data_IF_539981877654
#
_entry.id   IF_539981877654
#
_cell.length_a   1.000
_cell.length_b   1.000
_cell.length_c   1.000
_cell.angle_alpha   90.00
_cell.angle_beta   90.00
_cell.angle_gamma   90.00
#
_symmetry.space_group_name_H-M   'P 1'
#
loop_
_entity.id
_entity.type
_entity.pdbx_description
1 polymer ?
#
# COMPACT_ATOMS: atom_id res chain seq x y z
N UNK A 1 -5.89 -5.75 13.04
CA UNK A 1 -5.11 -4.76 11.97
C UNK A 1 -5.81 -4.52 10.72
N UNK A 2 -5.50 -3.58 10.16
CA UNK A 2 -6.41 -3.35 8.85
C UNK A 2 -5.66 -4.81 7.94
N UNK A 3 -6.52 -5.38 7.23
CA UNK A 3 -6.53 -6.01 6.45
C UNK A 3 -6.35 -6.18 5.03
N UNK A 4 -7.15 -4.78 4.34
CA UNK A 4 -7.31 -4.17 2.84
C UNK A 4 -6.99 -2.54 2.73
N UNK A 5 -6.39 -2.09 1.80
CA UNK A 5 -6.35 -0.45 1.76
C UNK A 5 -7.82 -0.12 1.82
N UNK A 6 -8.75 -0.72 1.81
CA UNK A 6 -10.33 0.02 1.90
C UNK A 6 -10.37 0.08 2.88
N UNK A 7 -10.22 -0.90 4.05
CA UNK A 7 -10.21 -0.74 5.49
C UNK A 7 -9.85 0.79 5.85
N UNK A 8 -8.72 1.19 5.34
CA UNK A 8 -8.01 2.41 6.24
C UNK A 8 -8.65 3.51 5.65
N UNK A 9 -9.45 4.26 6.30
CA UNK A 9 -10.19 5.34 6.40
C UNK A 9 -9.75 6.44 5.54
N UNK A 10 -8.21 6.38 5.60
CA UNK A 10 -7.07 7.51 5.18
C UNK A 10 -6.21 7.39 4.17
N UNK A 11 -7.29 5.94 3.56
CA UNK A 11 -6.18 5.42 2.33
C UNK A 11 -6.52 6.08 1.27
N UNK A 12 -5.54 6.31 0.09
CA UNK A 12 -6.16 7.17 -0.73
C UNK A 12 -6.31 6.00 -1.81
N UNK A 13 -7.19 4.98 -1.45
CA UNK A 13 -8.08 3.88 -2.17
C UNK A 13 -9.53 4.43 -2.83
N UNK A 14 -9.49 4.96 -1.51
CA UNK A 14 -11.08 5.43 -1.54
C UNK A 14 -10.76 6.69 -2.99
N UNK A 15 -10.19 7.31 -3.05
CA UNK A 15 -10.10 8.82 -4.04
C UNK A 15 -9.52 8.23 -5.57
N UNK A 16 -8.52 7.19 -5.56
CA UNK A 16 -7.82 6.88 -6.63
C UNK A 16 -8.64 5.36 -6.64
N UNK A 17 -8.92 4.84 -6.22
CA UNK A 17 -9.75 3.39 -6.68
C UNK A 17 -11.42 3.39 -6.92
N UNK A 18 -12.25 4.76 -5.77
CA UNK A 18 -13.63 4.36 -5.77
C UNK A 18 -13.90 5.59 -5.98
N UNK A 19 -13.51 6.89 -6.45
CA UNK A 19 -13.48 8.11 -7.56
C UNK A 19 -14.11 8.97 -6.26
N UNK A 20 -14.10 8.12 -4.65
CA UNK A 20 -14.66 9.03 -3.75
C UNK A 20 -14.04 10.52 -3.58
N UNK A 21 -14.82 11.56 -4.12
CA UNK A 21 -14.20 13.04 -4.55
C UNK A 21 -13.91 13.36 -2.60
N UNK A 22 -12.75 14.12 -2.45
CA UNK A 22 -12.23 14.21 -1.52
C UNK A 22 -11.32 15.73 -1.74
N UNK A 23 -12.08 17.08 -1.08
CA UNK A 23 -11.56 18.05 -1.35
C UNK A 23 -9.74 18.43 -0.41
N UNK A 24 -9.68 17.31 0.43
CA UNK A 24 -8.27 17.74 1.11
C UNK A 24 -7.01 17.09 0.14
N UNK A 25 -7.86 15.96 -0.66
CA UNK A 25 -6.97 14.94 -1.55
C UNK A 25 -6.39 15.55 -3.04
N UNK A 26 -5.08 15.74 -3.01
CA UNK A 26 -4.50 15.91 -4.33
C UNK A 26 -4.15 15.02 -5.39
N UNK A 27 -4.85 14.81 -6.80
CA UNK A 27 -3.85 13.22 -7.22
C UNK A 27 -2.63 13.84 -7.34
N UNK A 28 -1.63 12.75 -6.96
CA UNK A 28 -0.84 12.67 -7.14
C UNK A 28 0.07 12.17 -8.81
N UNK A 29 1.52 12.02 -9.20
CA UNK A 29 2.14 12.37 -10.33
C UNK A 29 2.12 10.58 -10.70
N UNK A 30 2.19 10.06 -9.75
CA UNK A 30 2.23 8.32 -10.23
C UNK A 30 0.55 7.93 -10.25
N UNK A 31 -0.27 8.30 -9.93
CA UNK A 31 -1.42 8.24 -9.84
C UNK A 31 -2.07 8.52 -11.62
N UNK A 32 -1.50 9.87 -11.62
CA UNK A 32 -1.91 10.78 -13.37
C UNK A 32 -1.16 10.01 -14.22
N UNK A 33 -0.11 9.34 -14.11
CA UNK A 33 0.72 8.30 -14.86
C UNK A 33 0.36 6.93 -15.61
N UNK A 34 -0.82 6.73 -14.61
CA UNK A 34 -1.27 5.16 -14.86
C UNK A 34 -2.22 5.20 -16.28
N UNK A 35 -2.89 6.55 -16.67
CA UNK A 35 -3.84 6.42 -17.72
C UNK A 35 -3.87 7.62 -17.85
N UNK A 36 -4.33 8.25 -18.75
CA UNK A 36 -4.77 9.62 -19.61
C UNK A 36 -6.58 9.62 -18.88
N UNK A 37 -7.09 8.44 -19.17
CA UNK A 37 -8.25 8.21 -19.54
C UNK A 37 -8.65 7.90 -17.80
N UNK A 38 -9.40 8.64 -17.29
CA UNK A 38 -9.95 9.16 -15.51
C UNK A 38 -10.49 7.45 -15.27
N UNK A 39 -11.43 7.08 -16.19
CA UNK A 39 -12.39 5.46 -15.61
C UNK A 39 -11.01 4.18 -15.90
N UNK A 40 -10.35 4.27 -16.69
CA UNK A 40 -9.09 3.67 -16.80
C UNK A 40 -8.37 3.38 -15.53
N UNK A 41 -7.86 4.82 -15.27
CA UNK A 41 -6.86 5.07 -14.37
C UNK A 41 -7.20 4.64 -12.69
N UNK A 42 -8.68 4.83 -12.52
CA UNK A 42 -8.86 4.49 -11.52
C UNK A 42 -8.91 2.68 -11.40
N UNK A 43 -9.49 2.27 -12.58
CA UNK A 43 -9.63 0.52 -12.77
C UNK A 43 -7.86 -0.04 -12.51
N UNK A 44 -7.23 0.58 -12.81
CA UNK A 44 -5.74 0.39 -12.90
C UNK A 44 -5.08 0.35 -11.46
N UNK A 45 -5.34 1.55 -11.00
CA UNK A 45 -5.07 1.93 -9.78
C UNK A 45 -5.53 0.85 -8.69
N UNK A 46 -6.99 0.14 -8.70
CA UNK A 46 -7.91 -0.60 -7.98
C UNK A 46 -7.17 -2.26 -8.18
N UNK A 47 -6.73 -2.21 -9.46
CA UNK A 47 -5.74 -3.90 -9.75
C UNK A 47 -4.71 -3.84 -8.45
N UNK A 48 -4.13 -2.64 -8.66
CA UNK A 48 -2.31 -2.84 -7.67
C UNK A 48 -2.60 -3.84 -6.61
N UNK A 49 -4.36 -3.77 -5.82
CA UNK A 49 -4.60 -4.01 -5.13
C UNK A 49 -5.28 -5.81 -5.17
N UNK A 50 -5.31 -5.97 -5.83
CA UNK A 50 -6.23 -7.94 -6.69
C UNK A 50 -4.74 -8.82 -6.44
N UNK A 51 -3.94 -8.07 -6.34
CA UNK A 51 -2.71 -9.05 -5.96
C UNK A 51 -2.31 -9.26 -4.30
N UNK A 52 -2.54 -10.04 -4.10
CA UNK A 52 -2.22 -11.02 -2.87
C UNK A 52 -0.73 -10.99 -2.71
N UNK A 53 0.17 -11.00 -1.93
CA UNK A 53 1.16 -11.40 -1.90
C UNK A 53 1.27 -12.65 -1.05
N UNK A 54 1.65 -13.54 -1.56
CA UNK A 54 1.88 -15.24 -0.52
C UNK A 54 2.11 -14.45 0.55
N UNK A 55 1.46 -15.40 1.70
CA UNK A 55 1.19 -15.35 3.23
C UNK A 55 2.69 -15.85 3.92
N UNK A 56 3.03 -16.68 2.71
CA UNK A 56 4.59 -17.27 3.47
C UNK A 56 5.54 -15.95 3.07
N UNK A 57 5.66 -15.67 1.82
CA UNK A 57 6.67 -14.51 1.62
C UNK A 57 6.29 -13.23 2.19
N UNK A 58 5.40 -12.97 2.77
CA UNK A 58 4.90 -11.81 3.79
C UNK A 58 5.36 -12.22 5.24
N UNK A 59 5.69 -13.47 5.86
CA UNK A 59 6.08 -14.01 6.89
C UNK A 59 7.61 -13.86 6.43
N UNK A 60 7.92 -14.09 6.10
CA UNK A 60 10.02 -14.73 5.26
C UNK A 60 10.17 -13.03 5.70
N UNK A 61 9.15 -12.13 4.87
CA UNK A 61 9.90 -10.45 5.12
C UNK A 61 9.74 -10.12 6.72
N UNK A 62 8.55 -10.48 7.47
CA UNK A 62 8.37 -9.88 8.69
C UNK A 62 9.82 -10.72 9.19
N UNK A 63 9.88 -11.97 9.52
CA UNK A 63 10.67 -12.80 10.03
C UNK A 63 12.06 -11.79 9.81
N UNK A 64 12.83 -11.80 8.54
CA UNK A 64 13.75 -11.13 8.21
C UNK A 64 14.20 -9.71 8.94
N UNK A 65 12.68 -9.04 8.98
CA UNK A 65 12.91 -7.60 9.53
C UNK A 65 13.18 -7.66 11.14
N UNK A 66 12.42 -8.84 11.54
CA UNK A 66 12.56 -9.12 13.41
C UNK A 66 13.96 -9.05 14.06
N UNK A 67 14.75 -10.29 12.81
CA UNK A 67 16.17 -10.89 12.88
C UNK A 67 17.00 -9.32 13.02
N UNK A 68 17.03 -8.83 11.60
CA UNK A 68 17.60 -7.50 11.73
C UNK A 68 17.29 -6.50 13.03
N UNK A 69 16.20 -6.18 13.23
CA UNK A 69 15.94 -5.51 14.23
C UNK A 69 17.15 -5.99 15.90
N UNK A 70 16.37 -7.51 16.07
CA UNK A 70 17.27 -7.95 17.03
C UNK A 70 18.78 -7.79 17.10
N UNK A 71 18.95 -8.24 15.86
CA UNK A 71 20.24 -8.36 15.86
C UNK A 71 21.31 -6.65 15.86
N UNK A 72 20.87 -5.71 15.39
CA UNK A 72 21.06 -4.03 15.79
C UNK A 72 21.03 -3.77 17.06
N UNK A 73 19.78 -4.36 18.53
CA UNK A 73 19.65 -4.84 19.48
C UNK A 73 20.73 -4.99 20.25
N UNK A 74 21.26 -6.29 19.67
CA UNK A 74 22.29 -6.88 20.63
C UNK A 74 23.50 -6.29 20.29
N UNK A 75 23.73 -5.60 19.24
CA UNK A 75 25.31 -5.05 18.98
C UNK A 75 25.03 -3.77 19.25
N UNK A 76 24.40 -3.03 20.08
CA UNK A 76 23.96 -1.63 20.99
C UNK A 76 24.24 -2.09 22.04
N UNK A 77 24.27 -2.95 22.83
CA UNK A 77 24.21 -3.36 23.91
C UNK A 77 25.87 -4.09 24.44
N UNK A 78 26.73 -4.11 23.58
CA UNK A 78 28.50 -4.40 23.53
C UNK A 78 28.80 -2.68 23.70
#
# INVERSE_FOLDING_TARGET
MVNSAKEYLFSSFHSNALDQKNVLITEHEVFMRLSDDKDKRHLFYSQLFNQELDDDAVSQIRLGYQLHLLAQVLLKLK
#
